data_IF_768072512336
#
_entry.id   IF_768072512336
#
_cell.length_a   1.000
_cell.length_b   1.000
_cell.length_c   1.000
_cell.angle_alpha   90.00
_cell.angle_beta   90.00
_cell.angle_gamma   90.00
#
_symmetry.space_group_name_H-M   'P 1'
#
loop_
_entity.id
_entity.type
_entity.pdbx_description
1 polymer ?
#
# COMPACT_ATOMS: atom_id res chain seq x y z
N UNK A 1 21.01 14.36 -21.95
CA UNK A 1 21.23 13.17 -20.58
C UNK A 1 21.32 12.24 -21.90
N UNK A 2 22.66 10.90 -20.72
CA UNK A 2 23.14 10.08 -21.72
C UNK A 2 22.39 8.90 -20.94
N UNK A 3 20.96 8.93 -21.03
CA UNK A 3 20.04 7.69 -21.24
C UNK A 3 20.48 6.64 -22.47
N UNK A 4 19.42 5.47 -21.97
CA UNK A 4 19.58 4.35 -22.95
C UNK A 4 17.97 5.07 -23.77
N UNK A 5 18.21 4.58 -25.04
CA UNK A 5 17.13 4.67 -26.38
C UNK A 5 15.78 4.24 -25.90
N UNK A 6 14.47 4.95 -26.10
CA UNK A 6 13.32 4.59 -26.35
C UNK A 6 13.39 3.13 -26.56
N UNK A 7 12.18 2.27 -26.13
CA UNK A 7 11.94 1.00 -26.14
C UNK A 7 10.04 1.30 -26.00
N UNK A 8 9.39 0.23 -26.84
CA UNK A 8 8.01 0.16 -27.02
C UNK A 8 7.26 -0.43 -25.80
N UNK A 9 6.54 -0.29 -25.82
CA UNK A 9 5.48 -1.12 -24.38
C UNK A 9 5.91 -2.38 -24.09
N UNK A 10 5.53 -2.81 -25.38
CA UNK A 10 5.60 -4.71 -25.12
C UNK A 10 6.93 -4.95 -25.01
N UNK A 11 7.78 -4.58 -25.43
CA UNK A 11 9.45 -4.59 -25.22
C UNK A 11 10.15 -4.04 -24.25
N UNK A 12 9.39 -2.99 -23.47
CA UNK A 12 9.40 -3.07 -22.27
C UNK A 12 9.47 -3.91 -20.88
N UNK A 13 7.99 -4.55 -21.31
CA UNK A 13 6.87 -5.52 -20.59
C UNK A 13 7.77 -6.64 -20.89
N UNK A 14 8.16 -6.98 -21.65
CA UNK A 14 9.26 -8.36 -21.81
C UNK A 14 10.98 -8.24 -21.30
N UNK A 15 11.47 -7.58 -21.27
CA UNK A 15 12.41 -7.10 -20.75
C UNK A 15 12.36 -7.22 -18.69
N UNK A 16 11.34 -6.62 -18.41
CA UNK A 16 11.05 -5.88 -17.56
C UNK A 16 10.72 -7.90 -16.68
N UNK A 17 9.80 -8.61 -17.46
CA UNK A 17 10.08 -10.02 -16.80
C UNK A 17 11.03 -11.03 -17.25
N UNK A 18 11.89 -10.87 -17.63
CA UNK A 18 13.30 -11.52 -17.80
C UNK A 18 14.37 -10.96 -16.52
N UNK A 19 13.78 -9.51 -16.39
CA UNK A 19 14.15 -9.38 -15.32
C UNK A 19 13.95 -10.21 -13.67
N UNK A 20 12.97 -10.07 -13.79
CA UNK A 20 12.18 -10.52 -12.12
C UNK A 20 11.78 -11.90 -12.71
N UNK A 21 12.35 -12.94 -13.66
CA UNK A 21 12.55 -14.21 -13.42
C UNK A 21 13.67 -14.40 -12.55
N UNK A 22 14.61 -13.65 -12.19
CA UNK A 22 16.07 -13.74 -11.76
C UNK A 22 15.66 -14.01 -10.33
N UNK A 23 14.57 -13.12 -9.76
CA UNK A 23 14.37 -13.69 -8.33
C UNK A 23 14.06 -14.66 -8.03
N UNK A 24 14.04 -15.94 -6.77
CA UNK A 24 13.64 -16.96 -6.51
C UNK A 24 12.73 -16.48 -5.32
N UNK A 25 11.24 -17.25 -5.71
CA UNK A 25 10.02 -16.66 -4.48
C UNK A 25 9.90 -17.66 -3.92
N UNK A 26 10.33 -17.82 -2.64
CA UNK A 26 10.68 -18.72 -1.72
C UNK A 26 9.59 -19.04 0.05
N UNK A 27 8.83 -19.87 0.52
CA UNK A 27 8.33 -20.06 1.24
C UNK A 27 9.17 -18.96 2.73
N UNK A 28 8.87 -18.15 3.01
CA UNK A 28 9.34 -17.33 3.92
C UNK A 28 8.92 -17.50 5.59
N UNK A 29 9.58 -17.62 6.62
CA UNK A 29 9.58 -17.74 7.47
C UNK A 29 10.28 -16.85 8.25
N UNK A 30 10.97 -15.95 8.00
CA UNK A 30 11.74 -15.12 8.98
C UNK A 30 11.07 -14.02 9.98
N UNK A 31 10.10 -13.63 9.31
CA UNK A 31 9.38 -13.29 10.05
C UNK A 31 9.55 -11.39 10.15
N UNK A 32 9.42 -10.87 11.20
CA UNK A 32 10.85 -9.70 11.29
C UNK A 32 9.55 -8.55 11.03
N UNK A 33 8.35 -8.53 11.05
CA UNK A 33 7.32 -7.61 10.59
C UNK A 33 6.73 -7.52 9.51
N UNK A 34 7.31 -8.60 8.55
CA UNK A 34 6.58 -9.21 7.04
C UNK A 34 6.18 -10.96 7.09
N UNK A 35 5.11 -11.12 6.92
CA UNK A 35 4.14 -12.19 7.13
C UNK A 35 3.78 -12.28 5.49
N UNK A 36 3.64 -13.74 5.15
CA UNK A 36 3.10 -14.32 3.90
C UNK A 36 1.70 -13.92 4.18
N UNK A 37 0.78 -13.59 2.76
CA UNK A 37 -0.32 -13.53 3.12
C UNK A 37 -1.07 -13.78 1.98
N UNK A 38 -2.61 -14.47 1.51
CA UNK A 38 -3.49 -14.41 0.86
C UNK A 38 -3.82 -12.95 0.10
N UNK A 39 -3.48 -12.32 -0.70
CA UNK A 39 -4.43 -11.27 -0.86
C UNK A 39 -5.76 -11.25 -2.17
N UNK A 40 -7.25 -11.19 -1.71
CA UNK A 40 -8.61 -11.96 -2.16
C UNK A 40 -8.01 -10.87 -3.49
N UNK A 41 -8.54 -12.54 -4.28
CA UNK A 41 -8.27 -12.37 -5.71
C UNK A 41 -9.30 -11.25 -6.41
N UNK A 42 -10.68 -10.77 -5.49
CA UNK A 42 -11.47 -10.33 -6.20
C UNK A 42 -10.60 -8.51 -5.55
N UNK A 43 -10.18 -8.17 -4.63
CA UNK A 43 -9.36 -7.06 -4.02
C UNK A 43 -8.42 -6.75 -5.22
N UNK A 44 -7.41 -7.68 -5.64
CA UNK A 44 -6.27 -7.50 -6.08
C UNK A 44 -7.11 -6.55 -7.20
N UNK A 45 -7.75 -7.65 -8.10
CA UNK A 45 -8.45 -7.37 -9.62
C UNK A 45 -9.08 -6.13 -9.58
N UNK A 46 -10.06 -5.72 -8.21
CA UNK A 46 -11.13 -4.62 -8.64
C UNK A 46 -10.58 -3.54 -7.90
N UNK A 47 -9.55 -3.38 -6.85
CA UNK A 47 -8.79 -2.06 -6.05
C UNK A 47 -7.65 -1.71 -6.27
N UNK A 48 -6.65 -2.92 -6.41
CA UNK A 48 -5.21 -3.06 -6.80
C UNK A 48 -5.04 -2.50 -8.18
N UNK A 49 -5.24 -3.13 -9.38
CA UNK A 49 -5.13 -3.32 -10.38
C UNK A 49 -5.98 -2.55 -11.00
N UNK A 50 -7.17 -1.80 -10.58
CA UNK A 50 -8.04 -0.45 -10.99
C UNK A 50 -7.46 1.28 -11.28
N UNK A 51 -7.49 1.68 -12.44
CA UNK A 51 -7.24 2.79 -12.35
C UNK A 51 -8.45 3.98 -11.42
N UNK A 52 -9.66 3.49 -11.41
CA UNK A 52 -10.61 4.24 -10.89
C UNK A 52 -10.34 4.25 -9.31
N UNK A 53 -8.95 3.35 -8.51
CA UNK A 53 -9.09 3.03 -7.10
C UNK A 53 -7.43 3.94 -7.05
N UNK A 54 -6.50 4.07 -7.91
CA UNK A 54 -5.34 4.55 -7.62
C UNK A 54 -4.60 5.72 -8.26
N UNK A 55 -5.35 6.60 -9.19
CA UNK A 55 -4.86 7.54 -10.23
C UNK A 55 -5.61 8.71 -8.75
N UNK A 56 -6.42 8.74 -8.65
CA UNK A 56 -6.45 9.70 -7.47
C UNK A 56 -5.94 9.90 -6.35
N UNK A 57 -5.50 11.60 -6.12
CA UNK A 57 -4.76 11.76 -4.90
C UNK A 57 -5.30 11.76 -3.80
N UNK A 58 -4.98 12.65 -2.86
CA UNK A 58 -5.15 13.14 -1.35
C UNK A 58 -6.89 13.32 -1.50
N UNK A 59 -7.22 13.55 -0.76
CA UNK A 59 -8.99 13.45 -0.55
C UNK A 59 -9.33 15.04 -0.22
N UNK A 60 -8.53 16.25 -0.53
CA UNK A 60 -8.93 17.35 -0.52
C UNK A 60 -10.26 18.16 -0.73
N UNK A 61 -10.86 17.30 -1.89
CA UNK A 61 -12.79 17.88 -2.35
C UNK A 61 -13.46 16.61 -1.95
N UNK A 62 -14.08 16.79 -0.47
CA UNK A 62 -14.32 15.60 0.20
C UNK A 62 -15.94 15.05 -0.62
N UNK A 63 -16.62 16.22 -1.28
CA UNK A 63 -17.61 15.78 -2.11
C UNK A 63 -18.02 14.38 -3.32
N UNK A 64 -16.46 14.75 -3.99
CA UNK A 64 -16.36 14.01 -5.02
C UNK A 64 -14.97 12.66 -4.51
N UNK A 65 -14.91 12.61 -2.77
CA UNK A 65 -14.00 11.29 -2.52
C UNK A 65 -14.58 10.77 -1.70
N UNK A 66 -15.98 10.58 -1.79
CA UNK A 66 -17.25 9.23 -0.25
C UNK A 66 -16.33 8.09 -0.50
N UNK A 67 -16.05 7.96 -1.77
CA UNK A 67 -16.05 6.17 -1.68
C UNK A 67 -14.75 5.89 -0.90
N UNK A 68 -13.22 6.71 -1.08
CA UNK A 68 -12.24 6.45 -0.50
C UNK A 68 -12.31 6.59 1.12
N UNK A 69 -13.20 7.73 1.22
CA UNK A 69 -13.06 8.46 2.70
C UNK A 69 -13.45 7.58 3.64
N UNK A 70 -14.96 6.63 2.96
CA UNK A 70 -15.36 5.58 3.61
C UNK A 70 -14.43 4.63 4.01
N UNK A 71 -13.68 4.14 3.03
CA UNK A 71 -12.88 2.80 2.90
C UNK A 71 -11.81 3.50 3.78
N UNK A 72 -11.22 4.43 4.18
CA UNK A 72 -10.44 4.86 5.24
C UNK A 72 -10.98 4.84 6.45
N UNK A 73 -12.25 5.19 6.60
CA UNK A 73 -12.97 5.17 7.44
C UNK A 73 -13.15 3.59 8.26
N UNK A 74 -13.52 2.78 7.57
CA UNK A 74 -13.20 1.50 7.43
C UNK A 74 -12.34 1.04 7.85
N UNK A 75 -11.09 1.57 7.88
CA UNK A 75 -9.66 0.87 8.15
C UNK A 75 -9.70 1.86 9.94
N UNK A 76 -9.59 2.72 10.20
CA UNK A 76 -9.59 3.50 10.93
C UNK A 76 -10.22 2.69 12.03
N UNK A 77 -11.80 2.48 12.01
CA UNK A 77 -12.77 1.50 12.80
C UNK A 77 -12.15 0.19 12.88
N UNK A 78 -11.73 -0.52 11.52
CA UNK A 78 -10.58 -1.80 11.88
C UNK A 78 -9.88 -2.01 13.39
N UNK A 79 -8.99 -1.11 13.17
CA UNK A 79 -7.85 -0.30 14.12
C UNK A 79 -8.15 -0.19 15.27
N UNK A 80 -9.28 0.93 15.39
CA UNK A 80 -9.92 0.86 17.00
C UNK A 80 -10.23 -0.33 17.47
N UNK A 81 -11.22 -0.92 16.77
CA UNK A 81 -11.75 -2.45 16.84
C UNK A 81 -10.65 -3.39 17.57
N UNK A 82 -9.58 -3.34 16.84
CA UNK A 82 -8.13 -4.78 16.80
C UNK A 82 -7.75 -4.19 17.97
N UNK A 83 -7.08 -2.79 17.81
CA UNK A 83 -6.88 -2.69 19.42
C UNK A 83 -7.33 -1.78 20.80
N UNK A 84 -8.64 -1.97 20.72
CA UNK A 84 -9.38 -1.26 21.64
C UNK A 84 -8.59 0.21 22.08
N UNK A 85 -8.24 0.91 21.38
CA UNK A 85 -8.46 2.35 21.41
C UNK A 85 -9.24 3.33 21.08
N UNK A 86 -9.57 4.27 21.23
CA UNK A 86 -10.57 5.37 21.16
C UNK A 86 -10.55 5.52 19.72
N UNK A 87 -9.37 5.59 18.68
CA UNK A 87 -9.23 6.29 17.82
C UNK A 87 -8.10 5.71 17.08
N UNK A 88 -8.25 5.88 15.40
CA UNK A 88 -6.80 5.23 14.79
C UNK A 88 -6.67 6.76 13.97
N UNK A 89 -5.37 6.98 13.12
CA UNK A 89 -5.33 7.60 12.14
C UNK A 89 -5.59 6.85 10.57
N UNK A 90 -5.40 7.57 9.84
CA UNK A 90 -5.65 7.07 8.22
C UNK A 90 -4.61 6.40 7.40
N UNK A 91 -3.84 5.60 8.31
CA UNK A 91 -2.56 4.92 8.38
C UNK A 91 -0.69 6.07 8.51
N UNK A 92 0.08 5.22 8.77
CA UNK A 92 1.51 6.19 8.20
C UNK A 92 2.58 5.37 7.87
N UNK A 93 3.80 5.34 7.18
CA UNK A 93 4.54 4.95 6.31
C UNK A 93 5.05 3.00 6.66
N UNK A 94 5.24 2.90 8.01
CA UNK A 94 5.37 1.39 8.29
C UNK A 94 5.48 1.61 10.03
N UNK A 95 5.84 0.16 10.49
CA UNK A 95 5.95 -0.07 11.38
C UNK A 95 7.17 0.87 12.35
N UNK A 96 8.27 1.35 11.82
CA UNK A 96 9.22 1.59 12.62
C UNK A 96 9.44 3.15 12.43
N UNK A 97 8.77 3.55 11.78
CA UNK A 97 8.32 5.14 11.44
C UNK A 97 7.21 5.44 12.42
N UNK A 98 6.20 4.52 12.56
CA UNK A 98 5.19 5.07 13.02
C UNK A 98 5.61 4.45 14.37
N UNK A 99 6.05 3.82 15.27
CA UNK A 99 7.14 3.94 16.65
C UNK A 99 7.52 5.06 16.88
N UNK A 100 8.27 5.89 15.94
CA UNK A 100 9.17 6.89 16.07
C UNK A 100 8.26 7.99 16.52
N UNK A 101 7.07 8.22 15.38
CA UNK A 101 5.84 9.22 16.17
C UNK A 101 5.43 9.07 17.14
N UNK A 102 5.18 7.69 17.50
CA UNK A 102 4.28 7.68 18.71
C UNK A 102 5.50 7.86 19.91
N UNK A 103 6.43 7.84 20.01
CA UNK A 103 8.16 8.47 20.77
C UNK A 103 7.85 9.90 20.59
N UNK A 104 7.58 10.38 19.95
CA UNK A 104 7.38 12.13 19.53
C UNK A 104 6.18 12.82 20.09
N UNK A 105 4.80 11.62 19.63
CA UNK A 105 3.93 12.19 19.89
C UNK A 105 3.67 12.44 22.10
N UNK A 106 3.98 11.11 22.90
CA UNK A 106 4.76 11.33 24.09
C UNK A 106 5.64 12.16 24.91
N UNK A 107 6.06 12.95 24.14
CA UNK A 107 7.09 13.65 24.49
C UNK A 107 6.58 15.52 23.97
N UNK A 108 5.48 15.56 23.07
CA UNK A 108 4.85 16.67 22.79
C UNK A 108 3.91 17.27 23.84
#
# INVERSE_FOLDING_TARGET
MKLENETSEAELIRRLKLLMSKNEVWRSYIGQGYYGTITPSTIQRNIFENPGWYTSYTPYQPEISQGRLESLFNYQTMISDLTGLARANASLLDEGTASAEAMCMAVR
#
